data_IF_053110482901
#
_entry.id   IF_053110482901
#
_cell.length_a   1.000
_cell.length_b   1.000
_cell.length_c   1.000
_cell.angle_alpha   90.00
_cell.angle_beta   90.00
_cell.angle_gamma   90.00
#
_symmetry.space_group_name_H-M   'P 1'
#
loop_
_entity.id
_entity.type
_entity.pdbx_description
1 polymer ?
#
# COMPACT_ATOMS: atom_id res chain seq x y z
N UNK A 1 -6.52 7.71 13.05
CA UNK A 1 -7.69 7.65 12.27
C UNK A 1 -8.35 7.08 11.81
N UNK A 2 -7.54 6.58 10.64
CA UNK A 2 -7.70 5.17 9.89
C UNK A 2 -8.11 3.80 10.75
N UNK A 3 -7.04 3.58 11.47
CA UNK A 3 -6.86 2.43 12.70
C UNK A 3 -8.02 2.27 13.33
N UNK A 4 -8.06 3.41 14.22
CA UNK A 4 -9.34 3.79 15.60
C UNK A 4 -11.09 3.64 14.67
N UNK A 5 -11.02 4.10 13.70
CA UNK A 5 -12.14 4.63 12.79
C UNK A 5 -12.92 2.83 12.26
N UNK A 6 -11.33 2.06 12.14
CA UNK A 6 -12.06 0.81 11.71
C UNK A 6 -11.73 -0.23 12.18
N UNK A 7 -11.94 -0.21 13.61
CA UNK A 7 -11.53 -0.62 14.89
C UNK A 7 -10.42 -2.07 14.27
N UNK A 8 -9.50 -1.50 14.08
CA UNK A 8 -8.47 -2.57 13.57
C UNK A 8 -7.24 -2.10 14.30
N UNK A 9 -6.05 -3.12 14.67
CA UNK A 9 -4.92 -2.54 14.79
C UNK A 9 -3.95 -3.18 13.69
N UNK A 10 -2.64 -2.08 13.51
CA UNK A 10 -2.03 -2.61 12.72
C UNK A 10 -0.46 -2.86 13.51
N UNK A 11 0.44 -3.70 13.46
CA UNK A 11 1.44 -4.12 14.02
C UNK A 11 2.52 -4.65 13.13
N UNK A 12 3.66 -4.49 13.04
CA UNK A 12 5.07 -4.75 12.36
C UNK A 12 4.96 -5.88 12.69
N UNK A 13 5.26 -7.43 12.46
CA UNK A 13 5.32 -8.46 12.73
C UNK A 13 6.76 -8.87 12.25
N UNK A 14 7.23 -9.02 10.44
CA UNK A 14 8.56 -8.46 10.29
C UNK A 14 8.70 -7.88 9.64
N UNK A 15 10.25 -6.91 9.28
CA UNK A 15 10.75 -6.28 8.56
C UNK A 15 11.96 -6.80 7.89
N UNK A 16 12.13 -6.59 6.50
CA UNK A 16 13.09 -6.89 5.33
C UNK A 16 13.60 -6.00 5.08
N UNK A 17 15.17 -5.39 4.88
CA UNK A 17 15.83 -4.38 4.05
C UNK A 17 16.49 -4.65 2.91
N UNK A 18 16.18 -4.35 1.75
CA UNK A 18 17.07 -4.60 0.91
C UNK A 18 18.37 -4.36 1.01
N UNK A 19 19.77 -4.18 1.39
CA UNK A 19 20.82 -3.28 1.42
C UNK A 19 21.89 -3.78 -0.13
N UNK A 20 21.72 -5.05 -0.71
CA UNK A 20 22.41 -5.50 -1.50
C UNK A 20 21.94 -5.59 -2.96
N UNK A 21 20.64 -5.98 -2.95
CA UNK A 21 19.80 -5.92 -4.42
C UNK A 21 18.53 -6.08 -4.08
N UNK A 22 17.55 -5.25 -5.06
CA UNK A 22 16.26 -5.88 -5.61
C UNK A 22 16.20 -7.01 -5.45
N UNK A 23 14.85 -7.56 -4.88
CA UNK A 23 14.36 -8.82 -4.54
C UNK A 23 12.92 -8.75 -5.35
N UNK A 24 12.37 -7.49 -6.47
CA UNK A 24 11.53 -7.18 -7.26
C UNK A 24 11.56 -7.16 -8.29
N UNK A 25 11.40 -7.11 -9.47
CA UNK A 25 11.77 -6.43 -10.78
C UNK A 25 10.60 -4.94 -10.65
N UNK A 26 11.06 -4.09 -11.01
CA UNK A 26 10.65 -2.31 -11.11
C UNK A 26 10.50 -1.97 -12.60
N UNK A 27 9.56 -1.42 -12.85
CA UNK A 27 8.95 -1.07 -14.32
C UNK A 27 8.63 -0.25 -13.81
N UNK A 28 8.35 1.16 -14.71
CA UNK A 28 7.92 2.21 -14.98
C UNK A 28 6.07 2.21 -14.63
N UNK A 29 5.49 1.10 -14.80
CA UNK A 29 4.18 1.03 -14.87
C UNK A 29 4.18 0.21 -13.40
N UNK A 30 3.30 1.01 -12.52
CA UNK A 30 3.45 0.44 -11.09
C UNK A 30 2.63 -0.89 -10.82
N UNK A 31 1.64 -0.93 -11.72
CA UNK A 31 0.72 -2.35 -11.27
C UNK A 31 1.70 -3.27 -12.30
N UNK A 32 2.50 -3.33 -13.00
CA UNK A 32 4.08 -4.55 -12.98
C UNK A 32 4.79 -4.59 -11.96
N UNK A 33 5.02 -3.41 -11.76
CA UNK A 33 5.48 -3.73 -10.30
C UNK A 33 5.10 -4.44 -9.36
N UNK A 34 4.21 -4.08 -9.05
CA UNK A 34 2.93 -4.57 -7.56
C UNK A 34 2.81 -5.91 -8.18
N UNK A 35 2.84 -6.12 -9.76
CA UNK A 35 2.84 -8.04 -9.68
C UNK A 35 3.66 -8.78 -9.20
N UNK A 36 5.02 -8.01 -9.53
CA UNK A 36 6.35 -8.85 -9.21
C UNK A 36 6.18 -8.72 -7.50
N UNK A 37 5.85 -7.61 -7.12
CA UNK A 37 5.54 -7.24 -5.44
C UNK A 37 4.97 -8.84 -4.78
N UNK A 38 4.28 -8.90 -5.41
CA UNK A 38 2.92 -10.28 -4.92
C UNK A 38 3.79 -11.55 -5.20
N UNK A 39 4.45 -11.70 -6.33
CA UNK A 39 5.19 -13.06 -6.59
C UNK A 39 6.04 -12.95 -5.83
N UNK A 40 7.36 -12.27 -5.17
CA UNK A 40 8.00 -11.73 -4.33
C UNK A 40 7.33 -12.67 -3.13
N UNK A 41 6.22 -11.97 -2.44
CA UNK A 41 5.61 -12.20 -0.96
C UNK A 41 4.62 -13.52 -0.95
N UNK A 42 4.48 -14.33 -2.40
CA UNK A 42 3.92 -15.34 -2.38
C UNK A 42 4.80 -16.73 -2.45
N UNK A 43 6.08 -16.09 -2.81
CA UNK A 43 6.57 -17.14 -3.49
C UNK A 43 8.41 -17.59 -2.22
N UNK A 44 8.77 -15.90 -1.84
CA UNK A 44 9.81 -16.23 -0.80
C UNK A 44 9.02 -16.14 0.43
N UNK A 45 9.25 -14.96 0.84
CA UNK A 45 8.40 -14.88 2.60
C UNK A 45 6.97 -15.33 2.42
N UNK A 46 6.51 -16.32 1.81
CA UNK A 46 5.21 -17.10 2.13
C UNK A 46 4.75 -17.57 3.50
N UNK A 47 6.26 -18.10 4.07
CA UNK A 47 6.10 -18.69 5.54
C UNK A 47 6.18 -17.91 6.29
N UNK A 48 6.35 -17.02 5.98
CA UNK A 48 5.98 -15.93 7.32
C UNK A 48 4.79 -15.69 7.66
N UNK A 49 4.15 -15.84 8.72
CA UNK A 49 2.77 -15.16 9.34
C UNK A 49 2.45 -14.16 9.25
N UNK A 50 1.82 -13.61 8.24
CA UNK A 50 1.45 -12.13 8.55
C UNK A 50 -0.06 -11.83 7.42
N UNK A 51 -0.89 -10.57 7.86
CA UNK A 51 -2.13 -10.82 6.86
C UNK A 51 -2.02 -9.86 5.75
N UNK A 52 -1.17 -8.87 5.63
CA UNK A 52 -0.23 -8.12 4.33
C UNK A 52 0.77 -7.97 4.69
N UNK A 53 1.90 -7.30 3.46
CA UNK A 53 2.99 -6.98 3.32
C UNK A 53 2.78 -5.86 2.51
N UNK A 54 3.40 -4.70 2.86
CA UNK A 54 3.80 -3.45 2.68
C UNK A 54 5.40 -2.89 1.79
N UNK A 55 5.43 -2.67 0.32
CA UNK A 55 6.64 -2.39 0.19
C UNK A 55 6.95 -0.99 0.45
N UNK A 56 8.02 -1.04 0.50
CA UNK A 56 8.36 0.85 0.19
C UNK A 56 9.50 1.09 -0.91
N UNK A 57 9.37 1.81 -1.63
CA UNK A 57 10.40 1.96 -2.88
C UNK A 57 10.65 3.56 -3.16
N UNK A 58 11.89 4.08 -3.66
CA UNK A 58 11.73 5.28 -4.73
C UNK A 58 11.74 5.36 -5.57
N UNK A 59 11.37 4.31 -5.84
CA UNK A 59 11.12 3.87 -8.17
C UNK A 59 10.48 5.54 -8.20
N UNK A 60 9.99 5.88 -9.41
CA UNK A 60 9.31 6.52 -10.14
C UNK A 60 8.39 5.92 -11.14
N UNK A 61 6.95 6.05 -11.08
CA UNK A 61 6.47 5.50 -11.67
C UNK A 61 5.94 6.65 -12.73
N UNK A 62 5.24 6.06 -13.84
CA UNK A 62 4.30 6.87 -15.11
C UNK A 62 3.52 8.03 -14.13
N UNK A 63 2.84 8.83 -14.77
CA UNK A 63 1.45 9.42 -14.44
C UNK A 63 2.13 9.94 -12.51
N UNK A 64 3.11 9.96 -11.97
CA UNK A 64 3.35 10.56 -11.00
C UNK A 64 2.63 9.81 -10.01
N UNK A 65 2.18 8.18 -10.16
CA UNK A 65 1.85 7.54 -9.62
C UNK A 65 2.81 7.20 -8.16
N UNK A 66 2.55 7.16 -6.76
CA UNK A 66 2.66 7.01 -5.54
C UNK A 66 2.55 6.05 -4.95
N UNK A 67 1.56 5.11 -5.17
CA UNK A 67 0.87 3.51 -4.68
C UNK A 67 -0.23 2.80 -5.43
N UNK A 68 0.29 1.58 -4.99
CA UNK A 68 -0.85 0.38 -6.02
C UNK A 68 -0.64 -0.53 -4.67
N UNK A 69 -2.08 -1.28 -4.92
CA UNK A 69 -2.32 -2.59 -4.18
C UNK A 69 -3.29 -3.49 -4.49
N UNK A 70 -3.15 -4.46 -4.37
CA UNK A 70 -4.20 -5.82 -4.66
C UNK A 70 -5.72 -4.83 -3.53
N UNK A 71 -6.64 -5.33 -4.64
CA UNK A 71 -8.08 -5.25 -3.57
C UNK A 71 -8.65 -6.40 -3.23
N UNK A 72 -9.30 -6.04 -2.15
CA UNK A 72 -10.52 -7.19 -1.30
C UNK A 72 -9.29 -8.23 -0.95
N UNK A 73 -7.90 -8.68 -1.16
CA UNK A 73 -7.30 -9.48 -1.09
C UNK A 73 -6.47 -9.65 0.51
N UNK A 74 -6.98 -8.97 1.77
CA UNK A 74 -6.80 -9.07 3.16
C UNK A 74 -7.00 -10.83 3.64
N UNK A 75 -5.82 -11.11 4.51
CA UNK A 75 -5.55 -12.53 4.87
C UNK A 75 -5.09 -13.49 3.74
N UNK A 76 -4.83 -12.97 2.85
CA UNK A 76 -4.36 -13.76 1.52
C UNK A 76 -3.43 -13.52 1.21
N UNK A 77 -2.42 -14.68 0.68
CA UNK A 77 -1.04 -14.78 0.38
C UNK A 77 -0.60 -13.44 -0.44
N UNK A 78 -1.57 -12.74 -1.53
CA UNK A 78 -1.34 -11.99 -2.11
C UNK A 78 -1.67 -10.64 -1.79
N UNK A 79 -1.98 -10.54 0.16
CA UNK A 79 -2.04 -9.36 0.36
C UNK A 79 -0.91 -8.27 0.17
N UNK A 80 -1.21 -7.44 -0.83
CA UNK A 80 0.60 -6.57 -1.01
C UNK A 80 0.33 -5.32 -1.16
N UNK A 81 0.56 -4.12 -0.75
CA UNK A 81 0.72 -2.95 -1.09
C UNK A 81 1.91 -2.61 -1.58
N UNK A 82 2.29 -1.45 -2.48
CA UNK A 82 3.91 -0.87 -2.84
C UNK A 82 3.29 0.36 -2.67
N UNK A 83 3.96 1.32 -1.86
CA UNK A 83 4.01 2.75 -1.83
C UNK A 83 5.08 3.20 -1.95
N UNK A 84 5.33 4.62 -2.82
CA UNK A 84 7.09 5.38 -2.67
C UNK A 84 7.06 5.70 -1.44
N UNK A 85 8.31 5.65 -1.09
CA UNK A 85 8.44 6.26 0.17
C UNK A 85 8.77 7.77 -0.03
N UNK A 86 8.27 8.93 0.75
CA UNK A 86 8.52 10.11 0.45
C UNK A 86 8.85 10.25 2.02
N UNK A 87 9.76 11.38 1.75
CA UNK A 87 10.77 12.41 3.06
C UNK A 87 10.39 12.07 4.27
N UNK A 88 11.08 12.23 5.35
CA UNK A 88 10.76 12.44 6.66
C UNK A 88 9.49 13.21 7.19
N UNK A 89 10.22 14.09 6.18
CA UNK A 89 9.17 15.33 6.88
C UNK A 89 7.50 15.45 6.45
N UNK A 90 7.55 14.47 5.70
CA UNK A 90 5.98 14.13 5.21
C UNK A 90 5.55 13.14 5.45
N UNK A 91 6.31 12.23 6.84
CA UNK A 91 5.63 11.15 7.20
C UNK A 91 4.53 10.99 7.01
N UNK A 92 3.51 12.01 7.49
CA UNK A 92 2.13 12.17 7.60
C UNK A 92 1.53 11.39 6.07
N UNK A 93 1.74 11.98 5.26
CA UNK A 93 1.79 11.90 3.75
C UNK A 93 1.86 9.92 3.12
N UNK A 94 3.19 10.39 3.42
CA UNK A 94 3.17 8.38 3.86
C UNK A 94 1.69 7.86 4.47
N UNK A 95 1.59 8.40 5.86
CA UNK A 95 0.82 8.08 6.69
C UNK A 95 -0.82 6.97 5.90
N UNK A 96 -1.09 8.38 4.91
CA UNK A 96 -2.59 8.09 4.54
C UNK A 96 -2.20 7.33 3.29
N UNK A 97 -1.13 7.34 2.29
CA UNK A 97 -1.12 6.68 1.01
C UNK A 97 -1.20 4.78 2.08
N UNK A 98 -0.67 4.73 3.37
CA UNK A 98 -0.59 3.46 3.35
C UNK A 98 -2.11 2.84 4.34
N UNK A 99 -2.82 4.10 4.85
CA UNK A 99 -3.86 3.75 4.94
C UNK A 99 -4.91 3.67 4.06
N UNK A 100 -4.65 4.25 2.79
CA UNK A 100 -5.87 3.79 1.54
C UNK A 100 -5.38 2.74 1.18
N UNK A 101 -4.19 2.38 0.84
CA UNK A 101 -3.43 1.08 0.00
C UNK A 101 -3.90 -0.01 0.71
N UNK A 102 -4.26 -0.28 2.27
CA UNK A 102 -4.58 -1.17 3.16
C UNK A 102 -6.00 -1.27 3.20
N UNK A 103 -6.76 -0.44 3.14
CA UNK A 103 -7.97 0.12 2.92
C UNK A 103 -8.10 -0.95 1.66
N UNK A 104 -7.83 -0.31 0.41
CA UNK A 104 -8.28 -1.44 -0.57
C UNK A 104 -7.95 -2.96 -0.83
N UNK A 105 -6.95 -2.99 -0.03
CA UNK A 105 -6.27 -4.41 0.41
C UNK A 105 -7.88 -5.01 1.15
N UNK A 106 -8.49 -4.57 2.06
CA UNK A 106 -9.26 -4.79 3.25
C UNK A 106 -10.60 -4.66 2.10
N UNK A 107 -10.87 -4.22 0.41
CA UNK A 107 -11.53 -4.40 -0.61
C UNK A 107 -12.64 -2.87 -0.10
N UNK A 108 -12.50 -1.73 0.32
CA UNK A 108 -12.31 -0.60 -0.02
C UNK A 108 -12.36 0.01 -1.33
N UNK A 109 -13.59 0.42 -2.22
CA UNK A 109 -13.02 1.02 -3.55
C UNK A 109 -13.15 2.84 -3.34
N UNK A 110 -12.77 3.11 -4.23
CA UNK A 110 -13.16 4.49 -4.10
C UNK A 110 -14.18 5.50 -3.78
N UNK A 111 -14.24 6.19 -2.98
CA UNK A 111 -14.96 7.38 -2.62
C UNK A 111 -16.08 7.72 -4.10
N UNK A 112 -17.30 7.54 -4.03
CA UNK A 112 -18.22 8.09 -5.16
C UNK A 112 -18.92 9.36 -4.15
N UNK A 113 -19.29 10.25 -5.63
CA UNK A 113 -19.63 11.77 -5.62
C UNK A 113 -20.43 11.87 -4.43
N UNK A 114 -21.32 10.78 -3.49
CA UNK A 114 -21.95 11.22 -2.89
C UNK A 114 -21.37 10.70 -1.20
N UNK A 115 -20.55 10.24 -0.98
CA UNK A 115 -19.39 9.74 -0.07
C UNK A 115 -18.96 11.07 0.68
N UNK A 116 -19.17 11.37 1.83
CA UNK A 116 -18.70 12.22 2.78
C UNK A 116 -17.87 11.87 3.91
N UNK A 117 -16.74 12.85 4.79
CA UNK A 117 -16.30 12.47 5.46
C UNK A 117 -16.28 13.77 6.34
N UNK A 118 -15.80 13.91 7.52
CA UNK A 118 -15.15 14.78 8.46
C UNK A 118 -14.10 15.55 8.74
N UNK A 119 -13.19 15.09 7.18
CA UNK A 119 -11.70 15.47 6.71
C UNK A 119 -11.89 17.09 6.30
N UNK A 120 -10.84 18.10 6.86
CA UNK A 120 -11.05 19.18 5.90
C UNK A 120 -11.09 19.13 4.71
N UNK A 121 -10.03 18.11 4.22
CA UNK A 121 -9.31 17.62 2.69
C UNK A 121 -9.89 17.04 2.14
N UNK A 122 -9.42 15.77 1.98
CA UNK A 122 -10.23 14.55 1.51
C UNK A 122 -10.92 13.48 2.45
N UNK A 123 -11.67 12.34 2.10
CA UNK A 123 -11.51 11.17 2.51
C UNK A 123 -10.18 10.39 2.47
N UNK A 124 -10.10 9.64 3.38
CA UNK A 124 -8.87 8.38 2.92
C UNK A 124 -9.05 7.43 1.33
N UNK A 125 -10.06 7.37 1.31
CA UNK A 125 -10.32 6.06 -0.20
C UNK A 125 -11.16 7.71 -1.41
N UNK A 126 -10.43 8.79 -1.22
CA UNK A 126 -10.48 9.71 -2.25
C UNK A 126 -10.05 9.59 -3.88
N UNK A 127 -10.30 9.00 -4.56
CA UNK A 127 -9.43 9.17 -5.79
C UNK A 127 -8.24 10.48 -5.97
N UNK A 128 -6.92 9.65 -5.69
CA UNK A 128 -5.72 10.28 -6.19
C UNK A 128 -5.40 10.45 -7.67
N UNK A 129 -5.31 11.77 -7.94
CA UNK A 129 -4.91 12.22 -9.39
C UNK A 129 -3.54 11.71 -9.37
N UNK A 130 -3.06 10.97 -10.53
CA UNK A 130 -2.27 10.72 -10.86
C UNK A 130 -2.52 11.33 -12.94
#
# INVERSE_FOLDING_TARGET
>A
IFSRDLNIRLSVVYLEEWMDKSRINYYEDIERTLSSAVEYVTGHIYHIAKDSSLIFTSAKFVKDEVMTSTSGSICSSRATGLVTAVDTYTAHDTGQLIAHNLAHIMGMDHDSPDCTCDLINNCIMHKQAG
#
